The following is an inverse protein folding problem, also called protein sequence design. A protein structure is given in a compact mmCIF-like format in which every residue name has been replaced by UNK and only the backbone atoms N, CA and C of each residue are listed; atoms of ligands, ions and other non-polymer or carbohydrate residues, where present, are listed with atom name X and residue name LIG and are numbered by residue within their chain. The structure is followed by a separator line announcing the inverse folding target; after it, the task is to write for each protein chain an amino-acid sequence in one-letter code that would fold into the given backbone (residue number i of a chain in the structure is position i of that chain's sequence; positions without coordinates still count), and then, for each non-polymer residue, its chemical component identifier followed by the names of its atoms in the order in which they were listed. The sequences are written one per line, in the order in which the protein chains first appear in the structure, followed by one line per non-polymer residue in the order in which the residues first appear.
data_IF_984685298662
#
_entry.id   IF_984685298662
#
_cell.length_a   1.000
_cell.length_b   1.000
_cell.length_c   1.000
_cell.angle_alpha   90.00
_cell.angle_beta   90.00
_cell.angle_gamma   90.00
#
_symmetry.space_group_name_H-M   'P 1'
#
loop_
_entity.id
_entity.type
_entity.pdbx_description
1 polymer ?
#
# COMPACT_ATOMS: atom_id res chain seq x y z
N UNK A 1 13.93 14.73 5.83
CA UNK A 1 13.22 13.10 6.13
C UNK A 1 14.04 12.55 7.30
N UNK A 2 13.46 11.67 7.61
CA UNK A 2 14.13 11.00 8.69
C UNK A 2 14.52 9.80 8.03
N UNK A 3 15.65 9.12 8.42
CA UNK A 3 15.55 7.57 7.71
C UNK A 3 15.88 6.69 8.98
N UNK A 4 15.24 5.76 8.84
CA UNK A 4 15.33 4.35 9.78
C UNK A 4 15.35 2.97 8.74
N UNK A 5 16.49 3.01 9.21
CA UNK A 5 17.46 1.12 8.74
C UNK A 5 17.33 0.76 9.66
N UNK A 6 16.32 -0.81 9.43
CA UNK A 6 15.45 -1.64 9.81
C UNK A 6 15.85 -2.89 8.90
N UNK A 7 16.43 -3.88 10.00
CA UNK A 7 16.42 -5.17 9.66
C UNK A 7 15.07 -5.66 9.50
N UNK A 8 14.80 -6.59 7.93
CA UNK A 8 13.37 -7.01 7.91
C UNK A 8 12.91 -8.17 8.88
N UNK A 9 14.59 -9.05 9.43
CA UNK A 9 14.09 -10.52 9.72
C UNK A 9 14.67 -10.03 11.52
N UNK A 10 14.72 -9.15 11.96
CA UNK A 10 14.92 -9.25 12.94
C UNK A 10 14.90 -8.10 14.06
N UNK A 11 14.13 -7.15 13.18
CA UNK A 11 13.08 -5.74 14.18
C UNK A 11 12.57 -5.64 15.04
N UNK A 12 12.21 -5.21 16.03
CA UNK A 12 11.45 -4.60 17.02
C UNK A 12 10.21 -3.60 16.20
N UNK A 13 9.35 -3.70 17.10
CA UNK A 13 8.20 -2.65 16.68
C UNK A 13 8.10 -1.60 17.20
N UNK A 14 8.72 -1.21 18.06
CA UNK A 14 9.21 -0.38 18.93
C UNK A 14 9.94 0.98 18.03
N UNK A 15 11.07 0.08 17.09
CA UNK A 15 11.77 0.99 15.92
C UNK A 15 11.06 0.82 14.75
N UNK A 16 9.69 1.50 14.58
CA UNK A 16 8.77 1.68 13.83
C UNK A 16 7.81 2.91 14.29
N UNK A 17 8.08 3.48 15.65
CA UNK A 17 7.62 4.17 16.34
C UNK A 17 7.68 5.62 15.41
N UNK A 18 8.97 6.21 14.73
CA UNK A 18 8.86 7.35 14.40
C UNK A 18 8.13 7.59 13.51
N UNK A 19 8.27 6.34 12.44
CA UNK A 19 7.12 6.37 11.02
C UNK A 19 5.94 5.89 11.59
N UNK A 20 5.25 5.33 12.70
CA UNK A 20 3.60 5.60 13.08
C UNK A 20 3.28 6.88 13.55
N UNK A 21 4.35 7.58 14.23
CA UNK A 21 4.02 8.97 14.73
C UNK A 21 4.15 9.92 13.15
N UNK A 22 4.65 9.91 12.68
CA UNK A 22 4.94 10.76 11.16
C UNK A 22 3.73 10.55 11.02
N UNK A 23 3.26 9.20 10.28
CA UNK A 23 1.35 9.47 9.79
C UNK A 23 1.00 9.57 10.59
N UNK A 24 0.85 9.67 11.56
CA UNK A 24 -0.43 10.09 12.80
C UNK A 24 -0.16 12.09 12.81
N UNK A 25 0.91 12.60 12.64
CA UNK A 25 1.04 13.81 12.24
C UNK A 25 0.40 14.29 11.14
N UNK A 26 0.08 13.22 10.04
CA UNK A 26 -0.09 13.66 8.52
C UNK A 26 1.04 14.00 7.55
N UNK A 27 2.34 13.39 8.03
CA UNK A 27 3.31 12.79 7.55
C UNK A 27 3.21 11.48 6.15
N UNK A 28 4.57 11.47 5.79
CA UNK A 28 4.57 10.53 5.01
C UNK A 28 5.40 9.77 5.35
N UNK A 29 5.02 8.16 4.31
CA UNK A 29 6.41 7.29 4.84
C UNK A 29 6.64 6.15 4.00
N UNK A 30 7.76 6.45 3.06
CA UNK A 30 7.99 5.22 2.24
C UNK A 30 8.77 4.33 3.04
N UNK A 31 8.06 3.24 2.52
CA UNK A 31 8.51 1.48 3.01
C UNK A 31 8.68 0.83 1.88
N UNK A 32 9.20 -0.52 2.50
CA UNK A 32 9.37 -1.82 1.78
C UNK A 32 8.24 -2.33 1.31
N UNK A 33 8.19 -2.92 0.69
CA UNK A 33 7.10 -4.38 0.34
C UNK A 33 7.44 -5.53 -0.52
N UNK A 34 6.58 -6.51 -0.29
CA UNK A 34 7.10 -7.87 -1.36
C UNK A 34 7.35 -7.37 -3.26
N UNK A 35 7.44 -5.96 -3.41
CA UNK A 35 7.50 -5.92 -4.84
C UNK A 35 8.29 -4.47 -4.79
N UNK A 36 7.72 -3.14 -4.59
CA UNK A 36 8.49 -2.33 -4.56
C UNK A 36 8.24 -1.17 -2.93
N UNK A 37 9.66 -0.19 -2.95
CA UNK A 37 9.31 0.73 -1.66
C UNK A 37 7.70 1.64 -2.30
N UNK A 38 6.73 1.50 -0.94
CA UNK A 38 5.48 2.48 -1.12
C UNK A 38 5.58 3.70 -0.45
N UNK A 39 4.89 4.41 -1.11
CA UNK A 39 4.36 5.77 -0.20
C UNK A 39 3.29 5.50 0.47
N UNK A 40 3.27 5.34 1.62
CA UNK A 40 2.29 5.88 2.52
C UNK A 40 1.72 7.25 3.31
N UNK A 41 0.66 7.29 3.61
CA UNK A 41 0.17 8.35 4.28
C UNK A 41 -1.74 7.96 5.07
N UNK A 42 -2.25 8.63 5.75
CA UNK A 42 -3.31 7.90 6.59
C UNK A 42 -4.17 8.17 5.70
N UNK A 43 -4.87 7.20 5.11
CA UNK A 43 -5.89 7.24 3.79
C UNK A 43 -7.23 7.65 4.98
N UNK A 44 -7.24 8.36 5.88
CA UNK A 44 -8.30 9.27 6.22
C UNK A 44 -8.36 10.28 6.88
N UNK A 45 -6.86 11.05 6.19
CA UNK A 45 -6.98 12.11 6.04
C UNK A 45 -6.87 12.83 4.38
N UNK A 46 -7.77 12.93 4.57
CA UNK A 46 -7.82 14.17 2.60
C UNK A 46 -6.53 15.05 2.69
N UNK A 47 -5.61 16.27 3.77
CA UNK A 47 -4.53 16.08 4.00
C UNK A 47 -3.81 15.81 3.66
N UNK A 48 -3.20 14.66 4.35
CA UNK A 48 -2.05 13.57 4.39
C UNK A 48 -2.29 12.82 2.55
N UNK A 49 -3.36 12.92 2.42
CA UNK A 49 -3.61 12.28 0.88
C UNK A 49 -3.24 13.04 -0.15
N UNK A 50 -3.68 14.61 -0.28
CA UNK A 50 -3.45 15.40 -0.54
C UNK A 50 -2.10 15.79 -1.23
N UNK A 51 -1.12 15.53 0.32
CA UNK A 51 0.21 16.33 0.49
C UNK A 51 0.90 14.67 -0.48
N UNK A 52 0.67 13.50 -0.34
CA UNK A 52 1.10 12.76 -1.06
C UNK A 52 0.85 12.83 -2.79
N UNK A 53 -0.38 13.24 -2.73
CA UNK A 53 -0.65 13.54 -4.48
C UNK A 53 0.92 14.50 -5.26
N UNK A 54 0.88 15.74 -4.17
CA UNK A 54 1.82 16.71 -4.67
C UNK A 54 3.32 16.38 -4.39
N UNK A 55 3.73 15.33 -3.42
CA UNK A 55 4.97 15.01 -3.54
C UNK A 55 5.31 14.35 -4.66
N UNK A 56 4.37 12.96 -5.07
CA UNK A 56 4.90 12.64 -6.57
C UNK A 56 4.71 13.14 -7.65
N UNK A 57 4.10 14.13 -7.85
CA UNK A 57 3.38 15.02 -8.81
C UNK A 57 2.30 14.38 -9.74
N UNK A 58 1.37 13.84 -8.88
CA UNK A 58 0.90 12.99 -9.31
C UNK A 58 -1.01 13.36 -9.70
N UNK A 59 -0.92 13.77 -11.07
CA UNK A 59 -2.70 14.17 -11.61
C UNK A 59 -3.63 13.40 -10.56
N UNK A 60 -4.60 13.81 -9.50
CA UNK A 60 -5.44 13.46 -8.80
C UNK A 60 -6.20 12.58 -9.59
N UNK A 61 -6.21 11.84 -10.71
CA UNK A 61 -7.39 10.76 -11.60
C UNK A 61 -7.51 9.50 -11.36
N UNK A 62 -6.14 9.25 -10.15
CA UNK A 62 -6.02 7.63 -10.44
C UNK A 62 -6.34 7.04 -8.33
N UNK A 63 -7.29 6.56 -8.54
CA UNK A 63 -7.48 6.07 -6.95
C UNK A 63 -6.06 5.36 -6.19
N UNK A 64 -5.74 5.67 -5.02
CA UNK A 64 -4.23 5.18 -4.45
C UNK A 64 -4.68 4.03 -3.58
N UNK A 65 -4.04 2.62 -3.92
CA UNK A 65 -4.03 1.21 -3.52
C UNK A 65 -3.48 1.53 -1.72
N UNK A 66 -4.09 0.50 -1.06
CA UNK A 66 -3.84 0.64 0.37
C UNK A 66 -3.22 -0.84 0.40
N UNK A 67 -2.29 -0.57 1.73
CA UNK A 67 -1.94 -1.73 2.82
C UNK A 67 -2.26 -1.90 3.77
N UNK A 68 -2.30 -3.39 4.31
CA UNK A 68 -3.28 -3.27 5.67
C UNK A 68 -2.09 -4.64 6.18
N UNK A 69 -1.96 -4.63 7.66
CA UNK A 69 -0.96 -5.89 7.93
C UNK A 69 -1.98 -6.75 8.13
N UNK A 70 -2.89 -7.04 7.86
CA UNK A 70 -3.66 -8.88 8.21
C UNK A 70 -5.06 -8.59 7.38
N UNK A 71 -5.83 -10.11 7.34
CA UNK A 71 -7.04 -9.72 6.83
C UNK A 71 -7.96 -9.04 7.59
N UNK A 72 -8.05 -8.89 8.93
CA UNK A 72 -8.38 -8.70 9.86
C UNK A 72 -8.98 -6.93 9.84
N UNK A 73 -7.60 -6.73 9.89
CA UNK A 73 -7.63 -5.30 9.18
C UNK A 73 -8.04 -4.79 8.79
N UNK A 74 -8.22 -5.15 6.80
CA UNK A 74 -8.82 -5.08 5.85
C UNK A 74 -10.39 -4.74 6.53
N UNK A 75 -11.07 -5.67 6.86
CA UNK A 75 -12.32 -5.74 7.20
C UNK A 75 -12.51 -5.10 8.22
N UNK A 76 -11.72 -4.11 9.56
CA UNK A 76 -12.27 -3.41 10.15
C UNK A 76 -11.60 -1.88 9.74
N UNK A 77 -10.77 -1.17 8.93
CA UNK A 77 -10.44 -0.19 8.36
C UNK A 77 -10.46 -0.10 6.70
N UNK A 78 -10.56 -0.83 5.95
CA UNK A 78 -10.51 -0.65 4.37
C UNK A 78 -11.97 -0.65 4.20
N UNK A 79 -12.67 -1.92 4.76
CA UNK A 79 -13.91 -2.14 3.48
C UNK A 79 -14.82 -3.22 3.65
N UNK A 80 -15.74 -3.88 2.79
CA UNK A 80 -15.87 -5.22 3.38
C UNK A 80 -15.39 -6.36 2.13
N UNK A 81 -15.15 -7.48 2.85
CA UNK A 81 -14.72 -8.47 2.15
C UNK A 81 -16.31 -9.47 1.45
N UNK A 82 -16.83 -9.33 0.34
CA UNK A 82 -17.48 -10.53 0.05
C UNK A 82 -16.70 -11.71 0.20
N UNK A 83 -17.86 -12.83 0.03
CA UNK A 83 -17.52 -14.13 -0.44
C UNK A 83 -15.86 -14.82 -1.18
N UNK A 84 -16.75 -13.93 -2.20
CA UNK A 84 -15.56 -13.52 -3.19
C UNK A 84 -14.41 -12.82 -3.31
N UNK A 85 -13.89 -12.08 -2.45
CA UNK A 85 -12.69 -11.17 -2.21
C UNK A 85 -12.38 -12.19 -0.67
N UNK A 86 -13.28 -12.60 -0.06
CA UNK A 86 -12.57 -13.34 1.54
C UNK A 86 -11.70 -14.69 0.66
N UNK A 87 -12.14 -15.39 -0.08
CA UNK A 87 -11.50 -16.66 -0.80
C UNK A 87 -10.45 -16.27 -1.37
N UNK A 88 -10.26 -15.15 -2.51
CA UNK A 88 -8.73 -14.95 -2.75
C UNK A 88 -8.01 -13.91 -1.86
N UNK A 89 -8.48 -13.39 -0.96
CA UNK A 89 -7.67 -12.77 0.24
C UNK A 89 -7.10 -14.04 1.04
N UNK A 90 -7.88 -14.92 1.47
CA UNK A 90 -7.26 -16.31 2.09
C UNK A 90 -6.03 -17.28 1.17
N UNK A 91 -5.88 -17.22 -0.23
CA UNK A 91 -5.36 -18.03 -0.85
C UNK A 91 -3.67 -17.43 -1.31
N UNK A 92 -4.29 -15.80 -1.40
CA UNK A 92 -3.28 -15.18 -1.82
C UNK A 92 -2.83 -14.11 -0.96
N UNK A 93 -3.16 -14.26 0.17
CA UNK A 93 -2.87 -12.54 1.07
C UNK A 93 -2.10 -13.20 2.36
N UNK A 94 -0.79 -13.26 3.10
CA UNK A 94 0.06 -12.14 2.48
C UNK A 94 0.71 -12.44 1.02
N UNK A 95 0.41 -11.68 0.22
CA UNK A 95 1.05 -11.49 -1.60
C UNK A 95 0.94 -10.84 -2.26
N UNK A 96 1.16 -10.72 -3.41
CA UNK A 96 0.97 -9.94 -4.99
C UNK A 96 -0.49 -9.70 -5.11
N UNK A 97 -1.29 -9.70 -4.23
CA UNK A 97 -2.66 -10.01 -4.97
C UNK A 97 -3.19 -8.51 -4.82
N UNK A 98 -3.58 -7.76 -5.30
CA UNK A 98 -4.18 -6.45 -4.93
C UNK A 98 -6.17 -6.84 -5.17
N UNK A 99 -6.66 -6.37 -4.34
CA UNK A 99 -8.09 -6.85 -4.46
C UNK A 99 -8.90 -5.55 -4.82
N UNK A 100 -9.77 -5.08 -5.71
CA UNK A 100 -10.70 -3.65 -5.35
C UNK A 100 -11.97 -3.98 -4.77
N UNK A 101 -12.08 -3.36 -3.37
CA UNK A 101 -13.61 -3.70 -2.74
C UNK A 101 -14.48 -2.55 -2.53
N UNK A 102 -15.39 -2.87 -2.17
CA UNK A 102 -16.14 -1.23 -1.32
C UNK A 102 -15.24 -0.89 -0.16
N UNK A 103 -15.07 0.55 -0.46
CA UNK A 103 -14.89 1.49 0.20
C UNK A 103 -15.29 1.25 1.74
N UNK A 104 -15.10 1.57 2.80
CA UNK A 104 -15.42 1.75 4.14
C UNK A 104 -15.55 3.32 3.84
N UNK A 105 -16.75 4.22 4.52
CA UNK A 105 -16.84 5.27 4.76
C UNK A 105 -15.98 6.08 5.47
N UNK A 106 -14.96 5.72 6.31
CA UNK A 106 -14.11 6.37 6.90
C UNK A 106 -12.88 6.40 6.13
N UNK A 107 -12.75 6.25 4.95
CA UNK A 107 -11.56 6.15 3.89
C UNK A 107 -11.63 7.92 3.05
N UNK A 108 -11.03 8.76 3.37
CA UNK A 108 -11.36 9.97 2.69
C UNK A 108 -11.68 9.39 1.12
N UNK A 109 -12.58 10.88 0.10
CA UNK A 109 -12.70 10.55 -0.81
C UNK A 109 -11.42 10.71 -2.05
N UNK A 110 -10.16 10.81 -1.85
CA UNK A 110 -9.29 10.99 -2.22
C UNK A 110 -8.55 10.11 -3.21
N UNK A 111 -8.97 8.98 -1.66
CA UNK A 111 -8.21 7.51 -2.14
C UNK A 111 -8.97 7.19 -3.08
N UNK A 112 -10.15 7.06 -3.54
CA UNK A 112 -11.03 6.18 -3.97
C UNK A 112 -12.00 7.05 -5.30
N UNK A 113 -11.79 8.40 -5.24
CA UNK A 113 -12.07 9.68 -6.31
C UNK A 113 -13.77 9.38 -6.40
N UNK A 114 -14.32 8.93 -5.09
CA UNK A 114 -16.01 9.31 -4.83
C UNK A 114 -16.27 7.75 -5.92
N UNK A 115 -15.52 7.19 -6.41
CA UNK A 115 -16.06 5.99 -7.03
C UNK A 115 -16.68 4.74 -6.06
N UNK A 116 -16.13 4.72 -4.72
CA UNK A 116 -16.84 4.01 -3.58
C UNK A 116 -15.95 2.74 -3.84
N UNK A 117 -15.08 2.58 -4.00
CA UNK A 117 -14.50 1.10 -4.03
C UNK A 117 -12.82 1.56 -4.28
N UNK A 118 -12.27 0.66 -3.57
CA UNK A 118 -10.66 0.99 -2.84
C UNK A 118 -9.84 -0.34 -3.11
N UNK A 119 -8.63 0.16 -3.84
CA UNK A 119 -7.63 -1.85 -4.11
C UNK A 119 -6.76 -1.66 -2.64
N UNK A 120 -6.72 -2.63 -2.53
CA UNK A 120 -6.40 -3.02 -0.65
C UNK A 120 -5.63 -4.74 -0.97
N UNK A 121 -4.23 -4.50 -0.27
CA UNK A 121 -3.40 -6.14 -0.59
C UNK A 121 -2.80 -5.70 1.12
N UNK A 122 -2.76 -7.25 1.55
CA UNK A 122 -1.66 -7.83 2.61
C UNK A 122 -0.50 -8.09 1.73
N UNK A 123 0.54 -6.92 2.34
CA UNK A 123 2.15 -7.78 1.31
C UNK A 123 2.48 -8.58 2.00
N UNK A 124 3.33 -9.41 1.11
CA UNK A 124 4.35 -10.21 1.84
C UNK A 124 5.90 -9.87 2.24
N UNK A 125 5.53 -8.79 3.27
CA UNK A 125 6.97 -8.00 3.44
C UNK A 125 6.71 -7.59 5.21
N UNK A 126 7.32 -8.50 6.34
CA UNK A 126 7.10 -8.18 7.60
C UNK A 126 7.05 -7.09 7.97
N UNK A 127 7.78 -5.49 7.31
CA UNK A 127 7.87 -4.34 8.12
C UNK A 127 6.85 -3.49 7.54
N UNK A 128 6.14 -3.84 6.38
CA UNK A 128 5.01 -3.58 5.81
C UNK A 128 4.04 -3.24 6.50
N UNK A 129 3.26 -5.14 7.02
CA UNK A 129 2.49 -5.44 7.47
C UNK A 129 2.92 -5.03 9.04
N UNK A 130 3.95 -4.85 9.70
CA UNK A 130 3.89 -4.06 11.06
C UNK A 130 3.63 -3.01 11.19
N UNK A 131 4.10 -2.06 10.01
CA UNK A 131 4.50 -0.91 10.30
C UNK A 131 2.47 -0.30 10.09
N UNK A 132 1.62 -1.14 9.37
CA UNK A 132 -0.22 -1.08 9.19
C UNK A 132 -0.32 -1.00 10.36
N UNK A 133 -0.16 -2.28 10.91
CA UNK A 133 -1.05 -3.13 12.58
C UNK A 133 -0.30 -1.45 13.34
N UNK A 134 0.79 -1.71 13.63
CA UNK A 134 1.66 -0.75 14.61
C UNK A 134 0.59 0.82 14.56
N UNK A 135 0.35 0.85 13.24
CA UNK A 135 -0.31 2.32 12.93
C UNK A 135 -2.05 2.38 13.17
N UNK A 136 -2.72 1.20 13.06
CA UNK A 136 -4.01 0.90 13.52
C UNK A 136 -4.97 0.51 12.69
N UNK A 137 -4.44 0.90 11.47
CA UNK A 137 -5.38 0.70 10.24
C UNK A 137 -4.64 0.61 8.87
N UNK A 138 -5.22 0.20 7.64
CA UNK A 138 -4.34 0.34 6.80
C UNK A 138 -3.50 1.85 6.11
N UNK A 139 -2.59 1.67 5.61
CA UNK A 139 -2.03 3.09 4.91
C UNK A 139 -2.09 3.26 3.65
N UNK A 140 -1.90 3.94 2.88
CA UNK A 140 -1.89 4.13 1.11
C UNK A 140 -0.35 3.79 1.01
N UNK A 141 -0.60 2.87 -0.32
CA UNK A 141 0.46 2.27 -0.85
C UNK A 141 0.64 2.76 -2.49
N UNK A 142 1.10 3.69 -2.94
CA UNK A 142 1.41 3.28 -4.61
C UNK A 142 3.11 3.63 -4.17
N UNK A 143 3.56 3.24 -5.39
CA UNK A 143 5.22 3.49 -5.79
C UNK A 143 5.96 4.92 -5.31
N UNK A 144 7.07 4.61 -4.24
CA UNK A 144 7.91 5.58 -3.39
C UNK A 144 8.26 6.39 -5.08
N UNK A 145 7.87 7.14 -5.87
CA UNK A 145 8.91 7.59 -7.49
C UNK A 145 7.86 8.56 -7.46
N UNK A 146 8.25 9.59 -8.41
CA UNK A 146 7.51 10.51 -9.35
C UNK A 146 6.61 9.84 -10.07
N UNK A 147 5.28 10.34 -10.23
CA UNK A 147 4.43 9.74 -11.18
C UNK A 147 4.66 9.47 -12.51
N UNK A 148 4.96 7.84 -12.85
CA UNK A 148 5.57 8.20 -14.46
C UNK A 148 6.58 7.17 -14.81
N UNK A 149 7.80 7.44 -13.56
CA UNK A 149 9.22 7.27 -13.21
C UNK A 149 8.69 5.28 -12.65
N UNK A 150 10.40 5.01 -12.84
CA UNK A 150 10.54 3.64 -12.49
C UNK A 150 10.30 3.17 -10.98
N UNK A 151 9.32 2.32 -10.43
CA UNK A 151 9.00 1.46 -9.12
C UNK A 151 10.84 1.74 -8.86
N UNK A 152 10.46 2.32 -7.37
CA UNK A 152 11.63 2.22 -6.78
C UNK A 152 12.12 0.44 -5.99
N UNK A 153 13.27 -0.06 -6.16
CA UNK A 153 13.46 -1.26 -5.57
C UNK A 153 14.68 -0.52 -4.41
N UNK A 154 15.01 0.58 -4.01
CA UNK A 154 16.12 0.51 -2.85
C UNK A 154 15.44 1.86 -2.56
N UNK A 155 15.90 1.62 -0.95
CA UNK A 155 15.97 3.62 -0.12
C UNK A 155 16.65 4.65 -1.22
N UNK A 156 17.60 4.43 -1.56
CA UNK A 156 18.66 5.23 -2.54
C UNK A 156 17.73 5.75 -3.66
N UNK A 157 17.18 4.84 -4.13
CA UNK A 157 16.40 4.90 -5.32
C UNK A 157 15.10 6.50 -5.25
N UNK A 158 14.65 5.73 -3.79
CA UNK A 158 13.52 6.97 -3.12
C UNK A 158 14.03 7.94 -2.65
N UNK A 159 14.90 8.12 -1.99
CA UNK A 159 15.52 9.73 -1.71
C UNK A 159 16.11 10.08 -3.13
N UNK A 160 16.41 9.63 -3.93
CA UNK A 160 17.10 10.05 -5.39
C UNK A 160 16.07 11.15 -6.75
N UNK A 161 14.69 9.99 -6.19
CA UNK A 161 13.20 10.35 -6.84
C UNK A 161 12.00 10.84 -6.31
N UNK A 162 12.23 11.30 -5.21
CA UNK A 162 10.81 11.83 -4.08
C UNK A 162 11.56 12.46 -2.90
N UNK A 163 13.26 12.24 -2.81
CA UNK A 163 13.91 13.32 -1.79
C UNK A 163 13.31 14.46 -1.67
N UNK A 164 13.08 15.67 -2.67
CA UNK A 164 12.80 16.84 -2.84
C UNK A 164 10.80 17.10 -2.40
N UNK A 165 10.71 16.13 -2.59
CA UNK A 165 9.02 16.07 -2.25
C UNK A 165 8.90 15.85 -0.83
N UNK A 166 9.94 15.29 -0.59
CA UNK A 166 9.96 14.47 1.24
C UNK A 166 10.45 16.02 2.44
N UNK A 167 9.50 16.03 3.65
CA UNK A 167 10.26 17.24 4.27
C UNK A 167 11.09 16.48 5.52
N UNK A 168 10.91 17.22 6.60
CA UNK A 168 11.48 16.79 7.90
C UNK A 168 10.39 15.87 8.66
N UNK A 169 9.26 16.04 8.33
CA UNK A 169 7.70 15.53 8.78
C UNK A 169 7.87 13.60 8.56
N UNK A 170 8.44 13.80 7.36
CA UNK A 170 8.37 12.31 6.47
C UNK A 170 9.55 11.20 6.89
N UNK A 171 9.16 9.84 6.60
CA UNK A 171 10.10 8.98 7.35
C UNK A 171 10.56 7.99 5.82
N UNK A 172 11.79 7.78 5.37
CA UNK A 172 11.92 6.58 4.81
C UNK A 172 12.68 5.42 5.98
N UNK A 173 11.91 4.54 5.37
CA UNK A 173 12.01 2.83 6.26
C UNK A 173 12.98 2.56 5.55
N UNK A 174 14.28 2.19 5.34
CA UNK A 174 15.51 1.26 4.72
C UNK A 174 14.87 0.05 5.30
N UNK A 175 15.17 -0.61 4.38
CA UNK A 175 15.08 -2.40 5.31
C UNK A 175 15.91 -3.23 3.95
N UNK A 176 16.66 -2.65 3.36
CA UNK A 176 17.61 -2.89 1.95
C UNK A 176 16.92 -2.92 0.55
N UNK A 177 17.67 -3.98 -0.38
CA UNK A 177 17.40 -4.21 -1.54
C UNK A 177 16.35 -4.84 -1.76
N UNK A 178 15.22 -4.44 -2.88
CA UNK A 178 13.84 -5.50 -2.93
C UNK A 178 14.24 -6.16 -3.98
N UNK A 179 13.81 -7.36 -3.98
CA UNK A 179 13.79 -8.31 -5.26
C UNK A 179 13.36 -7.63 -6.65
N UNK A 180 12.13 -6.84 -6.38
CA UNK A 180 11.81 -6.30 -7.68
C UNK A 180 10.85 -6.67 -8.66
N UNK A 181 10.98 -7.01 -10.05
CA UNK A 181 9.89 -7.80 -10.47
C UNK A 181 8.66 -7.16 -11.18
N UNK A 182 7.51 -7.94 -11.26
CA UNK A 182 5.99 -7.59 -11.71
C UNK A 182 5.83 -7.15 -10.67
N UNK A 183 4.55 -6.50 -10.51
CA UNK A 183 3.93 -5.33 -10.16
C UNK A 183 2.89 -6.54 -9.48
N UNK A 184 1.80 -5.93 -8.52
CA UNK A 184 0.79 -6.93 -7.67
C UNK A 184 -0.22 -6.95 -8.77
N UNK A 185 -0.76 -8.19 -9.44
CA UNK A 185 -1.89 -8.56 -10.19
C UNK A 185 -3.17 -7.62 -9.29
N UNK A 186 -4.27 -6.99 -9.93
CA UNK A 186 -5.07 -6.21 -9.37
C UNK A 186 -6.55 -6.80 -10.00
N UNK A 187 -7.35 -7.37 -9.08
CA UNK A 187 -8.40 -7.95 -9.38
C UNK A 187 -9.54 -7.18 -8.74
N UNK A 188 -10.74 -6.15 -9.94
CA UNK A 188 -11.96 -6.14 -9.12
C UNK A 188 -13.23 -7.44 -8.66
N UNK A 189 -13.33 -7.05 -7.42
CA UNK A 189 -14.11 -8.31 -7.16
C UNK A 189 -15.40 -7.81 -5.80
N UNK A 190 -15.51 -6.44 -6.64
CA UNK A 190 -16.87 -5.94 -6.18
C UNK A 190 -18.21 -6.48 -6.64
N UNK A 191 -18.16 -6.97 -7.99
CA UNK A 191 -19.17 -7.74 -8.96
C UNK A 191 -19.48 -9.06 -8.67
N UNK A 192 -20.62 -9.83 -9.15
CA UNK A 192 -21.03 -11.24 -9.16
C UNK A 192 -19.32 -12.45 -9.38
N UNK A 193 -18.60 -11.43 -10.49
CA UNK A 193 -17.39 -12.47 -11.03
C UNK A 193 -16.22 -11.23 -11.29
N UNK A 194 -15.20 -11.73 -11.11
CA UNK A 194 -13.82 -11.33 -10.42
C UNK A 194 -13.54 -10.63 -12.15
N UNK A 195 -12.55 -9.10 -12.21
CA UNK A 195 -12.94 -8.73 -13.35
C UNK A 195 -11.12 -8.60 -13.07
N UNK A 196 -10.09 -8.72 -14.17
CA UNK A 196 -8.75 -8.35 -14.46
C UNK A 196 -8.48 -6.70 -14.42
N UNK A 197 -8.27 -6.01 -13.75
CA UNK A 197 -7.88 -4.75 -13.98
C UNK A 197 -6.52 -4.69 -14.32
N UNK A 198 -5.58 -5.28 -13.70
CA UNK A 198 -3.90 -5.23 -14.38
C UNK A 198 -3.43 -6.68 -14.27
N UNK A 199 -2.78 -6.91 -14.77
CA UNK A 199 -1.96 -8.23 -15.06
C UNK A 199 -0.23 -7.85 -13.88
N UNK A 200 -0.06 -9.24 -13.56
CA UNK A 200 0.73 -8.50 -12.66
C UNK A 200 1.71 -10.06 -12.20
N UNK A 201 1.98 -10.09 -11.13
CA UNK A 201 2.78 -11.38 -10.31
C UNK A 201 2.01 -12.70 -9.81
N UNK A 202 0.79 -12.54 -9.93
CA UNK A 202 -0.20 -13.28 -9.86
C UNK A 202 -0.63 -14.03 -10.98
N UNK A 203 -0.27 -15.00 -11.71
CA UNK A 203 -1.09 -15.17 -13.09
C UNK A 203 -2.54 -15.30 -12.73
N UNK A 204 -3.24 -14.68 -13.96
CA UNK A 204 -5.03 -14.71 -14.11
C UNK A 204 -5.17 -16.28 -14.55
N UNK A 205 -4.96 -16.55 -15.04
CA UNK A 205 -5.16 -18.14 -15.40
C UNK A 205 -5.08 -18.87 -13.98
N UNK A 206 -4.44 -18.84 -12.85
CA UNK A 206 -4.44 -19.40 -11.19
C UNK A 206 -5.05 -19.00 -10.52
N UNK A 207 -5.84 -17.67 -10.69
CA UNK A 207 -6.67 -16.69 -10.49
C UNK A 207 -8.00 -17.38 -10.52
N UNK A 208 -8.61 -17.50 -11.95
CA UNK A 208 -9.71 -18.36 -12.53
C UNK A 208 -9.80 -19.84 -12.31
N UNK A 209 -8.33 -20.73 -12.37
CA UNK A 209 -8.64 -21.95 -11.99
C UNK A 209 -9.03 -22.25 -10.54
N UNK A 210 -8.27 -21.28 -9.53
CA UNK A 210 -8.98 -21.25 -8.18
C UNK A 210 -10.25 -20.85 -7.60
N UNK A 211 -11.20 -20.21 -8.81
CA UNK A 211 -12.44 -20.27 -8.57
C UNK A 211 -13.45 -20.97 -9.13
N UNK A 212 -12.63 -21.85 -10.03
CA UNK A 212 -13.65 -23.19 -10.17
C UNK A 212 -13.49 -24.34 -9.49
#
# INVERSE_FOLDING_TARGET
MLHLRIDPLRFQIDELLPAVSAIAAGGLVAFPTDTFYGLGADPRSSVAVSRLFLSKQRPGDRPIPLVAGSIEQVRESVGTLTPLADRLALAWWPGPLTLIIPASPALCREVHLGTGKVAVRVPDHAVARALALAVGHAVTSTSANVSGGEPPVTADEVELTLGDGLGARDVLIDAGPLTGGLPSTIVDVTGATPVLVRAGAVPWDRVLKFLH
#
